data_IF_034503759216
#
_entry.id   IF_034503759216
#
_cell.length_a   1.000
_cell.length_b   1.000
_cell.length_c   1.000
_cell.angle_alpha   90.00
_cell.angle_beta   90.00
_cell.angle_gamma   90.00
#
_symmetry.space_group_name_H-M   'P 1'
#
loop_
_entity.id
_entity.type
_entity.pdbx_description
1 polymer ?
#
# COMPACT_ATOMS: atom_id res chain seq x y z
N UNK A 1 16.28 -15.01 -2.99
CA UNK A 1 15.24 -13.18 -2.49
C UNK A 1 13.48 -13.91 -3.45
N UNK A 2 13.85 -14.35 -4.25
CA UNK A 2 12.23 -14.78 -5.09
C UNK A 2 11.49 -15.86 -4.79
N UNK A 3 12.10 -16.78 -4.29
CA UNK A 3 11.61 -17.95 -3.77
C UNK A 3 10.90 -17.57 -2.67
N UNK A 4 11.04 -16.63 -1.79
CA UNK A 4 10.76 -16.63 -0.30
C UNK A 4 8.90 -16.04 -0.87
N UNK A 5 9.05 -14.74 -1.69
CA UNK A 5 8.22 -14.19 -1.91
C UNK A 5 7.43 -15.34 -2.89
N UNK A 6 7.57 -16.04 -3.68
CA UNK A 6 6.74 -16.79 -4.48
C UNK A 6 5.88 -17.49 -3.47
N UNK A 7 6.49 -18.44 -2.65
CA UNK A 7 6.28 -19.30 -1.63
C UNK A 7 5.50 -19.02 -0.29
N UNK A 8 5.80 -17.61 -0.21
CA UNK A 8 4.58 -17.00 0.39
C UNK A 8 3.09 -16.96 0.47
N UNK A 9 1.92 -16.88 1.33
CA UNK A 9 0.57 -17.14 0.97
C UNK A 9 -0.01 -15.53 1.10
N UNK A 10 0.53 -14.40 0.47
CA UNK A 10 -0.47 -13.41 1.28
C UNK A 10 -0.63 -12.08 -0.31
N UNK A 11 -1.59 -11.49 0.50
CA UNK A 11 -2.39 -10.49 -0.60
C UNK A 11 -1.35 -9.12 -0.34
N UNK A 12 -0.92 -8.45 -1.87
CA UNK A 12 -0.08 -6.97 -1.82
C UNK A 12 -0.94 -6.24 -2.38
N UNK A 13 -1.19 -5.11 -1.34
CA UNK A 13 -1.47 -3.54 -1.49
C UNK A 13 -0.56 -3.08 -1.21
N UNK A 14 -0.02 -2.27 -2.29
CA UNK A 14 0.98 -1.13 -2.42
C UNK A 14 0.53 0.38 -3.30
N UNK A 15 1.10 1.42 -2.50
CA UNK A 15 1.13 2.96 -3.32
C UNK A 15 2.71 3.37 -3.32
N UNK A 16 3.18 3.70 -4.51
CA UNK A 16 3.82 4.12 -5.04
C UNK A 16 3.62 5.89 -5.45
N UNK A 17 4.51 6.81 -4.64
CA UNK A 17 4.81 8.05 -4.52
C UNK A 17 5.44 8.24 -5.46
N UNK A 18 5.38 9.12 -6.43
CA UNK A 18 6.17 10.09 -7.35
C UNK A 18 6.57 11.68 -6.30
N UNK A 19 7.56 11.32 -5.50
CA UNK A 19 7.76 12.99 -5.15
C UNK A 19 8.20 14.17 -5.51
N UNK A 20 8.73 13.88 -6.84
CA UNK A 20 9.11 15.34 -7.70
C UNK A 20 7.45 15.26 -8.26
N UNK A 21 6.83 14.80 -8.87
CA UNK A 21 5.66 15.29 -9.75
C UNK A 21 4.68 15.43 -8.57
N UNK A 22 4.59 14.93 -7.17
CA UNK A 22 3.75 15.69 -6.37
C UNK A 22 4.06 16.90 -5.66
N UNK A 23 5.25 17.23 -5.47
CA UNK A 23 5.38 18.85 -5.31
C UNK A 23 5.34 19.61 -6.36
N UNK A 24 4.97 19.19 -7.62
CA UNK A 24 5.03 20.07 -9.09
C UNK A 24 3.30 20.27 -8.88
N UNK A 25 2.79 19.06 -8.61
CA UNK A 25 0.96 18.96 -9.00
C UNK A 25 0.67 19.61 -7.93
N UNK A 26 0.27 19.48 -6.76
CA UNK A 26 -0.34 19.60 -5.12
C UNK A 26 0.35 20.70 -4.36
N UNK A 27 1.56 21.30 -4.28
CA UNK A 27 2.79 21.98 -3.19
C UNK A 27 3.33 21.05 -2.79
N UNK A 28 3.85 21.47 -1.87
CA UNK A 28 4.28 21.06 -0.37
C UNK A 28 3.11 20.69 0.65
N UNK A 29 2.17 20.80 0.74
CA UNK A 29 1.06 20.78 2.02
C UNK A 29 0.65 19.50 1.57
N UNK A 30 0.84 18.34 0.83
CA UNK A 30 0.46 17.24 0.68
C UNK A 30 1.88 15.80 1.63
N UNK A 31 1.60 15.62 2.40
CA UNK A 31 2.82 14.55 3.19
C UNK A 31 2.54 13.66 2.22
N UNK A 32 3.58 12.73 1.21
CA UNK A 32 3.78 12.04 0.63
C UNK A 32 2.81 10.25 1.16
N UNK A 33 3.45 10.36 2.72
CA UNK A 33 2.86 9.43 3.71
C UNK A 33 1.87 9.44 3.69
N UNK A 34 0.90 10.49 4.10
CA UNK A 34 -0.25 10.27 4.60
C UNK A 34 -1.07 10.14 3.17
N UNK A 35 -0.74 10.52 2.19
CA UNK A 35 -1.59 10.10 0.97
C UNK A 35 -1.50 8.24 0.36
N UNK A 36 -0.64 8.04 0.61
CA UNK A 36 -0.24 6.66 0.43
C UNK A 36 -1.04 5.68 1.78
N UNK A 37 -0.99 6.21 2.92
CA UNK A 37 -1.69 5.86 4.13
C UNK A 37 -3.04 5.49 3.57
N UNK A 38 -3.51 6.90 3.10
CA UNK A 38 -4.90 6.72 2.92
C UNK A 38 -5.59 5.72 2.25
N UNK A 39 -5.07 5.78 0.91
CA UNK A 39 -4.99 4.63 0.38
C UNK A 39 -4.77 3.12 0.11
N UNK A 40 -3.51 2.76 1.17
CA UNK A 40 -3.29 1.71 1.80
C UNK A 40 -5.07 1.45 2.46
N UNK A 41 -5.07 2.17 3.69
CA UNK A 41 -6.29 2.03 4.21
C UNK A 41 -7.54 1.84 3.58
N UNK A 42 -8.10 2.40 2.73
CA UNK A 42 -8.88 2.35 1.86
C UNK A 42 -9.13 0.78 0.85
N UNK A 43 -8.08 0.94 0.42
CA UNK A 43 -7.97 -0.66 -0.35
C UNK A 43 -7.90 -1.59 0.53
N UNK A 44 -7.71 -1.62 1.66
CA UNK A 44 -7.29 -2.77 2.71
C UNK A 44 -9.20 -3.20 3.17
N UNK A 45 -9.86 -2.07 3.37
CA UNK A 45 -10.88 -2.17 3.94
C UNK A 45 -11.78 -2.54 2.32
N UNK A 46 -11.78 -2.50 0.89
CA UNK A 46 -12.46 -3.30 0.16
C UNK A 46 -12.63 -4.22 -0.30
N UNK A 47 -10.96 -4.48 0.28
CA UNK A 47 -10.47 -6.14 0.15
C UNK A 47 -10.76 -6.99 1.27
N UNK A 48 -11.64 -6.78 2.83
CA UNK A 48 -11.50 -6.60 3.56
C UNK A 48 -13.71 -7.20 3.46
N UNK A 49 -13.92 -6.15 2.64
CA UNK A 49 -15.43 -6.21 2.45
C UNK A 49 -15.88 -7.37 1.60
N UNK A 50 -14.62 -7.75 0.26
CA UNK A 50 -14.78 -8.81 -0.78
C UNK A 50 -14.82 -10.36 0.10
N UNK A 51 -14.44 -9.96 1.65
CA UNK A 51 -14.13 -11.27 2.58
C UNK A 51 -15.06 -11.42 3.47
N UNK A 52 -16.15 -10.26 2.85
CA UNK A 52 -17.08 -9.90 4.33
C UNK A 52 -16.82 -10.18 5.77
N UNK A 53 -15.43 -9.33 5.49
CA UNK A 53 -15.05 -9.22 7.07
C UNK A 53 -14.67 -7.47 7.60
N UNK A 54 -15.46 -6.60 6.74
CA UNK A 54 -15.24 -5.60 6.65
C UNK A 54 -15.91 -4.52 8.31
N UNK A 55 -16.57 -5.40 8.90
CA UNK A 55 -16.92 -5.10 10.47
C UNK A 55 -16.09 -5.60 11.47
N UNK A 56 -14.68 -6.05 11.35
CA UNK A 56 -14.03 -6.91 12.24
C UNK A 56 -13.19 -5.87 12.40
N UNK A 57 -12.61 -5.95 13.95
CA UNK A 57 -11.61 -4.78 14.28
C UNK A 57 -10.41 -5.41 13.40
N UNK A 58 -9.36 -4.81 12.82
CA UNK A 58 -8.40 -5.33 12.44
C UNK A 58 -7.39 -4.45 12.77
N UNK A 59 -6.00 -4.97 13.27
CA UNK A 59 -5.01 -4.77 13.57
C UNK A 59 -4.17 -4.58 12.46
N UNK A 60 -3.34 -3.09 12.19
CA UNK A 60 -2.67 -3.04 10.96
C UNK A 60 -1.21 -2.28 11.91
N UNK A 61 -0.49 -2.87 11.47
CA UNK A 61 0.88 -2.96 12.29
C UNK A 61 1.88 -2.16 11.04
N UNK A 62 2.87 -1.25 11.79
CA UNK A 62 3.52 -0.25 11.16
C UNK A 62 4.88 -0.19 12.19
N UNK A 63 6.03 -0.33 11.25
CA UNK A 63 7.35 -0.21 11.75
C UNK A 63 7.43 1.19 12.55
N UNK A 64 8.23 1.05 14.02
CA UNK A 64 8.18 2.63 14.32
C UNK A 64 9.33 3.42 13.48
N UNK A 65 9.50 4.48 13.33
CA UNK A 65 10.55 5.42 12.50
C UNK A 65 10.72 6.88 13.77
N UNK A 66 9.84 6.58 14.78
CA UNK A 66 10.61 7.62 15.52
C UNK A 66 9.70 8.59 16.71
N UNK A 67 9.59 9.08 17.61
CA UNK A 67 8.33 9.30 18.48
C UNK A 67 7.69 10.47 17.32
N UNK A 68 8.24 11.38 16.84
CA UNK A 68 7.54 12.50 16.15
C UNK A 68 6.98 11.74 14.60
N UNK A 69 7.78 10.95 14.34
CA UNK A 69 6.90 10.62 12.87
C UNK A 69 5.76 9.26 13.61
N UNK A 70 5.79 8.80 14.20
CA UNK A 70 4.97 8.13 14.71
C UNK A 70 3.50 8.63 15.50
N UNK A 71 3.54 9.19 16.27
CA UNK A 71 2.89 10.70 16.57
C UNK A 71 2.17 11.40 15.67
N UNK A 72 2.67 11.83 14.17
CA UNK A 72 2.48 12.49 13.33
C UNK A 72 1.17 10.85 12.14
N UNK A 73 1.82 9.57 12.30
CA UNK A 73 1.19 8.88 11.22
C UNK A 73 -0.08 8.18 12.83
N UNK A 74 0.08 7.95 13.55
CA UNK A 74 -0.92 7.91 14.46
C UNK A 74 -2.51 8.75 14.14
N UNK A 75 -2.12 9.95 14.37
CA UNK A 75 -2.94 11.34 13.98
C UNK A 75 -3.77 10.83 13.03
N UNK A 76 -2.94 11.01 12.08
CA UNK A 76 -3.53 10.59 10.77
C UNK A 76 -4.04 9.58 10.67
N UNK A 77 -3.70 8.34 11.13
CA UNK A 77 -4.25 6.64 11.09
C UNK A 77 -5.39 6.96 11.75
N UNK A 78 -5.98 7.90 13.09
CA UNK A 78 -6.71 7.70 13.30
C UNK A 78 -8.13 8.76 13.04
N UNK A 79 -7.63 9.81 12.21
CA UNK A 79 -8.56 11.07 11.54
C UNK A 79 -9.16 10.02 10.17
N UNK A 80 -8.57 9.45 9.52
CA UNK A 80 -8.46 8.54 8.37
C UNK A 80 -9.68 7.47 8.54
N UNK A 81 -9.53 6.67 9.91
CA UNK A 81 -10.44 5.68 10.30
C UNK A 81 -11.29 6.44 10.92
N UNK A 82 -11.46 7.70 11.42
CA UNK A 82 -12.77 8.96 12.11
C UNK A 82 -13.94 8.99 11.00
N UNK A 83 -13.12 9.04 9.49
CA UNK A 83 -14.10 9.45 8.63
C UNK A 83 -13.48 10.42 7.72
N UNK A 84 -12.15 10.62 7.86
CA UNK A 84 -11.46 11.17 6.73
C UNK A 84 -11.00 11.02 5.26
N UNK A 85 -11.68 9.51 4.90
CA UNK A 85 -10.91 8.80 3.93
C UNK A 85 -12.43 9.11 2.90
N UNK A 86 -12.05 8.84 1.69
CA UNK A 86 -12.84 8.57 0.62
C UNK A 86 -14.16 8.66 0.41
N UNK A 87 -14.07 7.23 1.11
CA UNK A 87 -15.30 6.84 1.74
C UNK A 87 -16.80 7.45 2.48
N UNK A 88 -15.99 8.26 3.48
CA UNK A 88 -16.67 9.08 4.54
C UNK A 88 -17.04 8.06 5.49
N UNK A 89 -16.22 7.36 5.76
CA UNK A 89 -16.98 6.04 7.06
C UNK A 89 -15.86 5.90 8.10
N UNK A 90 -16.40 5.45 8.98
CA UNK A 90 -15.38 4.63 9.84
C UNK A 90 -14.70 3.62 9.55
N UNK A 91 -13.60 3.83 9.90
CA UNK A 91 -12.87 1.93 9.43
C UNK A 91 -12.88 1.33 10.88
N UNK A 92 -13.27 0.13 10.69
CA UNK A 92 -12.89 -0.24 12.37
C UNK A 92 -11.38 -0.80 12.28
N UNK A 93 -10.31 -0.10 12.01
CA UNK A 93 -9.02 -0.85 12.10
C UNK A 93 -8.68 0.11 13.57
N UNK A 94 -7.13 -0.21 13.50
CA UNK A 94 -6.30 -0.28 15.06
C UNK A 94 -4.89 -0.43 14.83
N UNK A 95 -4.10 0.72 15.03
CA UNK A 95 -2.80 0.77 14.55
C UNK A 95 -1.95 0.53 15.65
N UNK A 96 -1.20 -0.74 15.47
CA UNK A 96 -0.20 -0.80 16.48
C UNK A 96 1.23 -0.71 15.86
N UNK A 97 2.20 -0.44 16.59
CA UNK A 97 3.22 0.05 16.34
C UNK A 97 4.81 -0.94 16.81
N UNK A 98 5.04 -1.57 15.84
CA UNK A 98 5.88 -2.87 16.33
C UNK A 98 7.40 -2.08 16.25
N UNK A 99 8.46 -2.25 17.48
CA UNK A 99 9.87 -1.84 17.26
C UNK A 99 10.53 -2.91 15.85
N UNK A 100 11.61 -2.53 15.82
CA UNK A 100 12.78 -3.52 14.74
C UNK A 100 13.12 -4.85 15.20
N UNK A 101 12.79 -4.68 16.63
CA UNK A 101 13.42 -5.94 17.46
C UNK A 101 12.00 -7.11 17.13
N UNK A 102 10.77 -6.78 17.45
CA UNK A 102 9.96 -7.87 17.23
C UNK A 102 9.89 -8.86 16.05
N UNK A 103 10.69 -9.00 14.55
CA UNK A 103 11.21 -9.61 13.99
C UNK A 103 9.78 -10.37 13.42
N UNK A 104 8.74 -9.30 12.95
CA UNK A 104 7.49 -9.59 12.15
C UNK A 104 7.56 -10.34 11.15
N UNK A 105 7.53 -11.11 10.60
CA UNK A 105 7.62 -11.52 9.17
C UNK A 105 6.74 -10.56 8.15
N UNK A 106 5.44 -10.30 8.66
CA UNK A 106 4.81 -9.33 7.74
C UNK A 106 5.68 -8.14 7.54
N UNK A 107 5.90 -7.52 8.61
CA UNK A 107 7.05 -5.96 8.23
C UNK A 107 8.55 -6.70 7.36
N UNK A 108 8.90 -8.30 7.45
CA UNK A 108 9.74 -8.34 6.62
C UNK A 108 9.73 -8.68 5.08
N UNK A 109 8.18 -9.12 5.07
CA UNK A 109 7.86 -9.46 3.72
C UNK A 109 7.54 -7.71 2.60
N UNK A 110 7.08 -7.15 3.24
CA UNK A 110 6.71 -5.45 3.06
C UNK A 110 7.96 -4.83 2.71
N UNK A 111 9.12 -5.19 3.12
CA UNK A 111 10.66 -4.41 3.28
C UNK A 111 10.78 -5.06 1.60
N UNK A 112 10.94 -6.41 1.88
CA UNK A 112 11.02 -7.33 0.60
C UNK A 112 10.72 -7.02 -0.83
N UNK A 113 8.97 -6.74 -0.37
CA UNK A 113 8.52 -6.38 -1.80
C UNK A 113 8.51 -4.54 -1.84
N UNK A 114 8.94 -3.55 -1.25
CA UNK A 114 8.88 -2.37 -1.55
C UNK A 114 9.99 -2.23 -2.74
N UNK A 115 11.52 -2.49 -2.84
CA UNK A 115 12.41 -2.08 -3.95
C UNK A 115 11.61 -2.79 -4.93
N UNK A 116 11.79 -3.69 -5.32
CA UNK A 116 10.93 -4.72 -6.77
C UNK A 116 10.07 -3.29 -7.24
N UNK A 117 9.37 -2.91 -6.21
CA UNK A 117 7.92 -2.63 -6.68
C UNK A 117 8.55 -0.54 -7.29
N UNK A 118 9.13 -0.51 -6.04
CA UNK A 118 9.67 1.27 -6.11
C UNK A 118 10.75 1.19 -8.04
N UNK A 119 11.58 -0.13 -8.07
CA UNK A 119 12.02 -0.32 -9.40
C UNK A 119 11.61 -0.63 -10.57
N UNK A 120 10.48 -0.91 -10.76
CA UNK A 120 9.44 -1.28 -12.01
C UNK A 120 9.37 0.26 -12.33
N UNK A 121 8.45 0.93 -11.65
CA UNK A 121 7.75 2.27 -11.91
C UNK A 121 9.58 2.83 -12.20
N UNK A 122 10.63 2.86 -11.64
CA UNK A 122 11.41 4.19 -11.85
C UNK A 122 12.26 3.68 -12.94
N UNK A 123 12.10 2.16 -13.52
CA UNK A 123 12.69 1.63 -14.46
C UNK A 123 12.36 0.65 -15.52
N UNK A 124 10.53 1.20 -16.16
CA UNK A 124 9.68 0.11 -16.36
C UNK A 124 10.71 -0.73 -17.88
N UNK A 125 11.53 -0.10 -18.09
CA UNK A 125 12.37 -1.14 -19.62
C UNK A 125 13.12 -1.91 -18.88
N UNK A 126 13.40 -2.16 -17.46
CA UNK A 126 14.75 -3.55 -17.28
C UNK A 126 13.76 -4.72 -17.07
N UNK A 127 14.18 -5.69 -17.00
CA UNK A 127 13.92 -6.61 -16.53
C UNK A 127 13.85 -6.83 -15.04
N UNK A 128 12.59 -6.96 -14.28
CA UNK A 128 12.34 -7.29 -13.19
C UNK A 128 11.42 -8.78 -12.30
N UNK A 129 12.06 -9.43 -12.62
CA UNK A 129 11.98 -11.23 -11.94
C UNK A 129 10.92 -10.99 -10.66
N UNK A 130 11.79 -9.92 -10.13
CA UNK A 130 11.27 -10.14 -8.34
C UNK A 130 9.54 -9.27 -8.85
N UNK A 131 9.53 -8.24 -9.43
CA UNK A 131 8.35 -7.88 -9.63
C UNK A 131 7.22 -8.85 -10.31
N UNK A 132 7.93 -9.46 -11.12
CA UNK A 132 7.40 -10.30 -12.18
C UNK A 132 6.35 -11.62 -11.08
N UNK A 133 7.24 -11.76 -10.22
CA UNK A 133 5.95 -12.49 -9.22
C UNK A 133 5.52 -12.01 -8.29
N UNK A 134 5.43 -10.74 -7.93
CA UNK A 134 4.36 -9.78 -7.34
C UNK A 134 3.64 -9.52 -7.88
N UNK A 135 3.01 -9.60 -9.42
CA UNK A 135 2.04 -9.64 -10.18
C UNK A 135 1.07 -10.39 -9.80
N UNK A 136 1.52 -11.45 -9.23
CA UNK A 136 0.87 -12.47 -9.02
C UNK A 136 0.56 -12.34 -7.54
N UNK A 137 0.67 -11.47 -6.54
CA UNK A 137 0.46 -11.29 -5.20
C UNK A 137 -0.48 -9.81 -5.11
N UNK A 138 -0.56 -9.07 -6.22
CA UNK A 138 -1.58 -7.59 -6.03
C UNK A 138 -2.93 -8.51 -5.86
N UNK A 139 -3.82 -7.14 -4.72
CA UNK A 139 -5.25 -7.20 -4.94
C UNK A 139 -5.35 -7.00 -6.31
N UNK A 140 -6.50 -7.63 -6.80
CA UNK A 140 -7.14 -7.53 -8.18
C UNK A 140 -8.42 -7.59 -8.48
N UNK A 141 -8.52 -6.65 -9.28
CA UNK A 141 -10.52 -6.63 -9.50
C UNK A 141 -11.30 -7.78 -9.99
N UNK A 142 -12.32 -8.02 -9.34
CA UNK A 142 -12.83 -9.42 -8.94
C UNK A 142 -11.85 -10.50 -8.14
N UNK A 143 -11.08 -9.83 -7.21
CA UNK A 143 -10.26 -10.54 -6.17
C UNK A 143 -9.49 -12.15 -6.83
N UNK A 144 -9.15 -12.60 -5.87
CA UNK A 144 -8.05 -14.01 -6.19
C UNK A 144 -8.29 -14.82 -7.44
N UNK A 145 -9.17 -14.93 -8.02
CA UNK A 145 -9.66 -15.05 -9.13
C UNK A 145 -8.80 -15.00 -10.53
N UNK A 146 -8.83 -13.41 -10.34
CA UNK A 146 -8.10 -12.49 -11.23
C UNK A 146 -6.23 -12.42 -11.21
N UNK A 147 -6.23 -13.21 -10.07
CA UNK A 147 -5.00 -12.58 -9.62
C UNK A 147 -3.50 -12.36 -11.30
N UNK A 148 -2.83 -11.27 -10.80
CA UNK A 148 -1.96 -10.84 -11.97
C UNK A 148 -2.46 -10.01 -13.06
N UNK A 149 -3.88 -9.76 -13.32
CA UNK A 149 -4.98 -8.95 -14.01
C UNK A 149 -5.33 -7.92 -13.73
N UNK A 150 -4.89 -6.66 -13.86
CA UNK A 150 -6.25 -5.57 -13.47
C UNK A 150 -5.82 -5.25 -12.07
N UNK A 151 -4.45 -5.44 -11.59
CA UNK A 151 -3.92 -4.84 -10.60
C UNK A 151 -3.91 -3.63 -10.21
N UNK A 152 -3.45 -2.59 -11.50
CA UNK A 152 -3.47 -1.29 -11.48
C UNK A 152 -4.72 -0.86 -10.71
N UNK A 153 -3.96 0.17 -9.98
CA UNK A 153 -5.17 1.22 -9.27
C UNK A 153 -6.01 0.44 -8.56
N UNK A 154 -5.77 -1.10 -8.10
CA UNK A 154 -6.14 -1.81 -7.08
C UNK A 154 -5.03 -1.94 -6.10
N UNK A 155 -4.38 -2.86 -6.35
CA UNK A 155 -3.52 -3.40 -5.57
C UNK A 155 -2.11 -2.57 -5.74
N UNK A 156 -1.72 -2.12 -7.00
CA UNK A 156 -1.03 -1.18 -6.99
C UNK A 156 -1.07 0.07 -7.67
N UNK A 157 -1.29 1.27 -6.68
CA UNK A 157 -1.90 2.17 -7.26
C UNK A 157 -0.21 3.27 -7.15
N UNK A 158 0.26 4.04 -8.29
CA UNK A 158 1.05 5.06 -8.68
C UNK A 158 0.52 6.44 -8.39
N UNK A 159 1.32 7.28 -7.86
CA UNK A 159 0.70 8.52 -7.87
C UNK A 159 1.65 9.69 -6.99
N UNK A 160 1.21 10.74 -8.21
CA UNK A 160 0.19 11.59 -9.06
C UNK A 160 0.54 10.26 -10.34
N UNK A 161 -0.93 10.23 -11.03
CA UNK A 161 -0.50 9.78 -12.35
C UNK A 161 0.12 10.48 -13.58
N UNK A 162 1.39 9.97 -14.10
CA UNK A 162 1.83 10.40 -14.73
C UNK A 162 0.89 10.18 -16.17
N UNK A 163 1.40 11.58 -17.17
CA UNK A 163 0.72 11.81 -17.86
C UNK A 163 0.52 11.21 -18.97
N UNK A 164 1.42 9.75 -18.98
CA UNK A 164 1.74 8.60 -20.24
C UNK A 164 0.51 7.66 -20.12
N UNK A 165 -0.49 7.48 -19.00
CA UNK A 165 -1.55 6.85 -18.87
C UNK A 165 -3.09 7.42 -19.32
N UNK A 166 -2.85 8.32 -20.30
CA UNK A 166 -3.89 8.90 -20.27
C UNK A 166 -3.97 7.87 -21.71
N UNK A 167 -5.70 7.33 -22.15
CA UNK A 167 -5.78 6.34 -23.28
C UNK A 167 -6.04 7.36 -24.39
N UNK A 168 -5.13 7.88 -25.37
CA UNK A 168 -4.95 8.22 -26.78
C UNK A 168 -6.81 7.27 -27.07
#
# INVERSE_FOLDING_TARGET
MTGIIEASNFVLISCVIDKAALREKQGPVHNPYHVALGFCLETLYEYLQEKNQQSVLTHVIFERRGKREDNELELEFRRMCDGANRLGIQLPFDIVFATKQVNSTGLQLADLVARPIGMSVLRSGQENRAFDVLKRKFYCSGGRNNVGKGFENWGLKIFPLSESEKPR
#
